data_IF_205084368130
#
_entry.id   IF_205084368130
#
_cell.length_a   1.000
_cell.length_b   1.000
_cell.length_c   1.000
_cell.angle_alpha   90.00
_cell.angle_beta   90.00
_cell.angle_gamma   90.00
#
_symmetry.space_group_name_H-M   'P 1'
#
loop_
_entity.id
_entity.type
_entity.pdbx_description
1 polymer ?
#
# COMPACT_ATOMS: atom_id res chain seq x y z
N UNK A 1 39.77 -8.26 -35.33
CA UNK A 1 40.23 -7.86 -33.85
C UNK A 1 39.04 -6.56 -33.25
N UNK A 2 38.33 -6.71 -33.04
CA UNK A 2 37.95 -6.08 -31.40
C UNK A 2 38.02 -4.47 -31.58
N UNK A 3 36.95 -3.86 -30.89
CA UNK A 3 35.91 -4.27 -29.64
C UNK A 3 34.83 -3.03 -30.25
N UNK A 4 33.40 -4.09 -30.04
CA UNK A 4 32.19 -2.78 -29.77
C UNK A 4 32.34 -2.34 -28.30
N UNK A 5 31.81 -1.34 -27.90
CA UNK A 5 31.05 -0.86 -27.05
C UNK A 5 30.56 0.76 -27.22
N UNK A 6 29.19 1.14 -27.58
CA UNK A 6 28.60 2.64 -27.30
C UNK A 6 27.38 2.44 -27.89
N UNK A 7 26.71 1.65 -27.32
CA UNK A 7 24.67 1.84 -27.80
C UNK A 7 24.07 1.67 -25.81
N UNK A 8 23.94 2.41 -25.34
CA UNK A 8 23.13 2.00 -24.05
C UNK A 8 23.47 3.36 -23.48
N UNK A 9 22.68 4.67 -24.59
CA UNK A 9 22.84 6.10 -23.97
C UNK A 9 21.53 6.94 -24.47
N UNK A 10 20.56 5.92 -24.55
CA UNK A 10 19.31 6.72 -25.68
C UNK A 10 17.79 5.75 -25.14
N UNK A 11 17.86 5.58 -23.54
CA UNK A 11 16.52 5.43 -23.78
C UNK A 11 16.12 5.66 -21.75
N UNK A 12 16.83 7.45 -21.74
CA UNK A 12 16.07 7.71 -20.99
C UNK A 12 15.60 9.41 -21.13
N UNK A 13 14.70 9.60 -22.66
CA UNK A 13 14.36 10.84 -22.40
C UNK A 13 13.16 10.76 -23.03
N UNK A 14 12.33 10.12 -22.30
CA UNK A 14 10.75 9.71 -22.90
C UNK A 14 9.75 9.54 -21.60
N UNK A 15 10.28 10.72 -20.77
CA UNK A 15 8.68 10.65 -19.68
C UNK A 15 8.20 12.14 -19.72
N UNK A 16 7.36 12.09 -20.68
CA UNK A 16 6.26 13.11 -20.55
C UNK A 16 6.37 14.60 -21.12
N UNK A 17 6.21 14.87 -22.45
CA UNK A 17 5.37 16.11 -22.75
C UNK A 17 4.00 16.56 -22.23
N UNK A 18 3.47 17.33 -21.52
CA UNK A 18 2.35 18.35 -21.49
C UNK A 18 2.06 19.49 -19.78
N UNK A 19 2.30 20.59 -20.07
CA UNK A 19 1.66 21.49 -19.36
C UNK A 19 2.44 23.07 -19.72
N UNK A 20 2.40 23.67 -20.96
CA UNK A 20 2.27 24.92 -20.89
C UNK A 20 1.03 25.26 -20.92
N UNK A 21 0.40 26.85 -20.41
CA UNK A 21 -0.50 27.15 -20.46
C UNK A 21 -1.54 27.12 -19.38
N UNK A 22 -1.77 28.44 -18.90
CA UNK A 22 -2.49 29.20 -17.73
C UNK A 22 -2.70 28.46 -16.35
N UNK A 23 -1.78 29.12 -15.72
CA UNK A 23 -1.44 30.12 -14.19
C UNK A 23 -2.48 31.09 -14.36
N UNK A 24 -3.02 31.93 -13.87
CA UNK A 24 -4.25 32.88 -13.65
C UNK A 24 -2.92 34.62 -13.75
N UNK A 25 -3.09 35.63 -13.72
CA UNK A 25 -2.29 36.70 -13.99
C UNK A 25 -2.01 36.91 -12.63
N UNK A 26 -0.36 36.79 -12.66
CA UNK A 26 -0.22 36.97 -11.24
C UNK A 26 -0.43 38.30 -10.71
N UNK A 27 -0.57 38.44 -9.04
CA UNK A 27 -0.31 39.45 -8.08
C UNK A 27 0.87 39.59 -8.00
N UNK A 28 2.26 40.38 -8.32
CA UNK A 28 2.96 40.74 -8.06
C UNK A 28 3.62 41.60 -9.09
N UNK A 29 4.48 42.62 -8.13
CA UNK A 29 5.35 43.71 -8.69
C UNK A 29 5.81 43.10 -9.99
N UNK A 30 6.24 42.13 -10.85
CA UNK A 30 7.04 41.98 -11.95
C UNK A 30 7.88 41.71 -11.90
N UNK A 31 9.11 41.92 -10.92
CA UNK A 31 10.13 41.59 -10.63
C UNK A 31 10.50 40.30 -9.82
N UNK A 32 9.54 39.67 -8.75
CA UNK A 32 8.98 38.68 -8.50
C UNK A 32 8.41 37.67 -9.29
N UNK A 33 8.00 38.14 -10.52
CA UNK A 33 7.79 37.09 -11.22
C UNK A 33 8.49 36.43 -12.52
N UNK A 34 9.72 37.72 -12.47
CA UNK A 34 10.74 37.02 -13.21
C UNK A 34 11.67 36.52 -12.62
N UNK A 35 11.86 36.61 -11.20
CA UNK A 35 12.84 36.05 -10.40
C UNK A 35 12.11 34.41 -10.53
N UNK A 36 11.06 34.28 -9.90
CA UNK A 36 10.23 32.73 -10.41
C UNK A 36 10.86 32.37 -11.45
N UNK A 37 10.08 33.12 -13.15
CA UNK A 37 10.36 32.40 -14.13
C UNK A 37 11.98 31.73 -14.78
N UNK A 38 12.87 33.01 -13.98
CA UNK A 38 14.44 32.75 -13.92
C UNK A 38 14.54 31.45 -13.11
N UNK A 39 13.99 31.52 -11.92
CA UNK A 39 14.25 29.99 -10.93
C UNK A 39 13.95 28.72 -11.30
N UNK A 40 13.06 28.57 -12.46
CA UNK A 40 12.35 27.65 -13.13
C UNK A 40 13.26 27.10 -14.27
N UNK A 41 13.75 28.13 -15.18
CA UNK A 41 14.71 28.19 -15.87
C UNK A 41 15.88 26.95 -15.68
N UNK A 42 16.54 27.38 -14.42
CA UNK A 42 17.73 27.44 -13.79
C UNK A 42 17.76 25.95 -12.55
N UNK A 43 16.37 25.54 -12.33
CA UNK A 43 16.22 24.43 -11.35
C UNK A 43 16.09 23.37 -11.83
N UNK A 44 16.68 22.60 -13.27
CA UNK A 44 17.42 21.61 -13.05
C UNK A 44 18.79 21.29 -13.75
N UNK A 45 19.38 22.31 -14.05
CA UNK A 45 20.99 22.71 -13.67
C UNK A 45 21.37 23.27 -12.62
N UNK A 46 21.07 23.60 -12.04
CA UNK A 46 21.29 24.40 -10.34
C UNK A 46 20.50 24.76 -9.64
N UNK A 47 20.35 23.54 -8.82
CA UNK A 47 18.63 23.70 -7.98
C UNK A 47 19.74 24.77 -6.88
N UNK A 48 20.71 25.03 -6.45
CA UNK A 48 20.85 25.65 -5.22
C UNK A 48 20.82 26.75 -5.58
N UNK A 49 21.01 27.99 -7.04
CA UNK A 49 20.90 28.74 -7.68
C UNK A 49 18.95 29.12 -7.57
N UNK A 50 18.58 28.10 -7.99
CA UNK A 50 16.94 27.89 -8.29
C UNK A 50 16.44 28.25 -6.68
N UNK A 51 17.36 27.99 -5.76
CA UNK A 51 16.59 28.17 -4.52
C UNK A 51 16.60 29.39 -3.88
N UNK A 52 17.86 29.75 -4.16
CA UNK A 52 18.31 31.72 -4.07
C UNK A 52 17.31 32.18 -4.74
N UNK A 53 16.94 32.22 -5.72
CA UNK A 53 15.83 32.91 -6.65
C UNK A 53 14.61 32.83 -6.06
N UNK A 54 14.23 31.56 -5.46
CA UNK A 54 12.81 31.57 -5.09
C UNK A 54 12.72 32.53 -3.47
N UNK A 55 13.82 31.92 -2.87
CA UNK A 55 13.59 32.54 -1.62
C UNK A 55 14.16 34.20 -2.17
N UNK A 56 14.58 34.98 -2.34
CA UNK A 56 14.29 36.12 -3.08
C UNK A 56 12.95 37.18 -3.35
N UNK A 57 12.41 35.91 -4.38
CA UNK A 57 10.88 36.07 -5.16
C UNK A 57 10.17 36.39 -3.39
N UNK A 58 10.27 35.43 -3.13
CA UNK A 58 9.26 35.12 -1.82
C UNK A 58 9.69 36.31 -0.42
N UNK A 59 10.63 36.97 -0.50
CA UNK A 59 11.09 37.98 0.41
C UNK A 59 10.19 39.17 -0.42
N UNK A 60 10.16 39.12 -1.50
CA UNK A 60 9.54 40.60 -2.06
C UNK A 60 7.74 40.27 -2.56
N UNK A 61 7.38 39.07 -2.52
CA UNK A 61 5.96 38.81 -2.72
C UNK A 61 5.70 37.38 -1.58
N UNK A 62 5.34 37.52 -0.14
CA UNK A 62 5.66 36.14 0.41
C UNK A 62 4.61 35.41 0.23
N UNK A 63 3.39 35.85 -0.63
CA UNK A 63 1.68 35.19 -1.30
C UNK A 63 2.30 34.84 -2.50
N UNK A 64 3.06 34.88 -3.19
CA UNK A 64 3.84 33.71 -4.49
C UNK A 64 3.49 32.05 -3.99
N UNK A 65 2.41 31.72 -4.21
CA UNK A 65 2.40 30.16 -4.32
C UNK A 65 3.00 29.22 -4.93
N UNK A 66 3.18 29.60 -5.98
CA UNK A 66 4.00 28.57 -7.24
C UNK A 66 5.88 28.69 -6.93
N UNK A 67 6.31 30.03 -6.40
CA UNK A 67 7.50 29.76 -5.38
C UNK A 67 7.78 28.68 -4.64
N UNK A 68 6.40 28.80 -3.35
CA UNK A 68 6.45 27.96 -2.37
C UNK A 68 6.57 26.46 -2.81
N UNK A 69 5.74 26.14 -3.81
CA UNK A 69 5.22 24.74 -4.65
C UNK A 69 6.65 24.52 -5.13
N UNK A 70 7.55 24.96 -5.73
CA UNK A 70 8.93 25.01 -6.02
C UNK A 70 9.97 24.64 -5.41
N UNK A 71 10.11 25.73 -4.23
CA UNK A 71 10.92 25.57 -3.27
C UNK A 71 10.90 24.40 -2.63
N UNK A 72 9.01 24.02 -1.89
CA UNK A 72 9.11 22.58 -1.19
C UNK A 72 9.61 21.66 -1.90
N UNK A 73 9.29 21.84 -3.76
CA UNK A 73 10.07 20.47 -4.48
C UNK A 73 11.18 20.39 -4.32
N UNK A 74 12.03 21.43 -4.33
CA UNK A 74 13.54 21.37 -3.89
C UNK A 74 13.85 20.44 -2.67
N UNK A 75 13.41 21.48 -2.01
CA UNK A 75 13.80 20.91 -0.10
C UNK A 75 13.25 19.30 -0.17
N UNK A 76 12.09 18.92 -0.29
CA UNK A 76 11.79 17.58 -0.79
C UNK A 76 12.96 16.34 -1.25
N UNK A 77 13.55 17.32 -2.27
CA UNK A 77 14.63 16.04 -2.96
C UNK A 77 16.16 16.74 -2.44
N UNK A 78 16.35 16.76 -1.78
CA UNK A 78 17.71 17.11 -0.63
C UNK A 78 17.38 16.66 0.45
N UNK A 79 17.27 15.64 0.80
CA UNK A 79 17.17 14.66 2.00
C UNK A 79 17.23 15.07 3.11
N UNK A 80 17.78 16.27 3.20
CA UNK A 80 18.18 16.88 4.64
C UNK A 80 16.92 18.17 5.26
N UNK A 81 15.64 18.47 4.54
CA UNK A 81 14.91 19.30 5.13
C UNK A 81 13.66 19.05 4.67
N UNK A 82 13.26 17.39 5.11
CA UNK A 82 12.02 17.69 5.19
C UNK A 82 10.98 18.27 6.15
N UNK A 83 11.08 19.03 7.02
CA UNK A 83 10.17 20.32 7.80
C UNK A 83 10.13 21.69 6.55
N UNK A 84 11.06 21.86 6.33
CA UNK A 84 10.78 23.22 4.97
C UNK A 84 10.18 22.74 4.27
N UNK A 85 10.57 21.78 3.45
CA UNK A 85 9.59 21.13 2.38
C UNK A 85 7.63 21.14 2.62
N UNK A 86 7.51 20.46 4.18
CA UNK A 86 6.12 20.72 4.51
C UNK A 86 5.44 22.27 4.64
N UNK A 87 6.20 22.67 5.24
CA UNK A 87 6.03 24.37 5.53
C UNK A 87 5.47 24.74 3.94
N UNK A 88 6.26 24.59 3.30
CA UNK A 88 5.96 25.39 1.92
C UNK A 88 5.12 24.69 1.25
N UNK A 89 5.17 23.22 1.32
CA UNK A 89 3.85 22.78 0.90
C UNK A 89 2.27 23.10 1.20
N UNK A 90 2.45 23.43 2.45
CA UNK A 90 1.28 23.99 3.27
C UNK A 90 0.70 25.45 2.98
N UNK A 91 1.42 26.04 2.72
CA UNK A 91 1.77 27.48 2.33
C UNK A 91 1.45 27.67 0.98
N UNK A 92 1.89 26.41 -0.04
CA UNK A 92 1.50 26.58 -1.22
C UNK A 92 -0.34 26.31 -1.00
N UNK A 93 -0.77 25.56 -0.37
CA UNK A 93 -2.33 24.85 -0.33
C UNK A 93 -2.90 26.24 0.27
N UNK A 94 -2.52 26.57 0.70
CA UNK A 94 -3.78 28.48 1.66
C UNK A 94 -3.35 29.06 0.70
N UNK A 95 -2.51 29.45 0.06
CA UNK A 95 -2.38 30.61 -0.92
C UNK A 95 -2.83 30.26 -2.13
N UNK A 96 -2.71 28.89 -2.75
CA UNK A 96 -3.53 28.68 -4.52
C UNK A 96 -4.77 28.71 -3.96
N UNK A 97 -5.60 29.65 -5.68
CA UNK A 97 -7.11 29.33 -5.54
C UNK A 97 -7.32 27.99 -6.19
N UNK A 98 -8.87 27.85 -5.97
CA UNK A 98 -9.39 26.57 -6.22
C UNK A 98 -9.93 26.54 -7.62
N UNK A 99 -9.82 25.79 -8.63
CA UNK A 99 -9.64 24.48 -8.54
C UNK A 99 -7.51 24.34 -8.77
N UNK A 100 -6.93 23.70 -8.21
CA UNK A 100 -5.47 23.80 -8.33
C UNK A 100 -5.29 22.35 -8.90
N UNK A 101 -4.80 22.07 -10.15
CA UNK A 101 -3.78 21.24 -10.40
C UNK A 101 -2.75 20.39 -9.28
N UNK A 102 -2.72 20.64 -8.82
CA UNK A 102 -1.37 20.41 -8.22
C UNK A 102 -1.85 19.95 -6.49
N UNK A 103 -2.97 20.16 -6.04
CA UNK A 103 -3.57 19.92 -4.65
C UNK A 103 -3.49 17.83 -4.53
N UNK A 104 -3.15 17.85 -5.11
CA UNK A 104 -3.46 15.87 -4.99
C UNK A 104 -2.12 15.75 -4.77
N UNK A 105 -1.12 16.26 -5.90
CA UNK A 105 0.33 15.54 -5.81
C UNK A 105 1.13 16.34 -4.85
N UNK A 106 0.84 17.91 -4.08
CA UNK A 106 1.12 18.52 -3.09
C UNK A 106 1.05 17.52 -1.70
N UNK A 107 -0.43 17.18 -1.48
CA UNK A 107 -0.78 16.65 -0.54
C UNK A 107 0.25 15.38 -0.15
N UNK A 108 0.56 14.25 -1.61
CA UNK A 108 0.92 12.88 -1.53
C UNK A 108 2.04 13.41 -0.87
N UNK A 109 2.93 14.22 -1.37
CA UNK A 109 4.21 15.00 -1.39
C UNK A 109 4.43 15.62 0.16
N UNK A 110 3.58 16.03 0.68
CA UNK A 110 4.12 16.31 1.97
C UNK A 110 3.90 14.79 3.40
N UNK A 111 3.03 13.81 2.65
CA UNK A 111 2.67 12.42 3.16
C UNK A 111 4.12 11.82 3.49
N UNK A 112 4.61 12.26 2.06
CA UNK A 112 6.24 11.38 2.27
C UNK A 112 7.09 12.04 2.74
N UNK A 113 6.98 13.51 2.56
CA UNK A 113 7.92 13.78 3.83
C UNK A 113 7.75 13.47 5.08
N UNK A 114 6.53 13.60 5.83
CA UNK A 114 5.99 13.11 7.48
C UNK A 114 6.40 11.69 7.72
N UNK A 115 6.17 10.50 6.69
CA UNK A 115 7.04 9.34 6.01
C UNK A 115 8.26 9.27 6.77
N UNK A 116 9.15 9.80 5.74
CA UNK A 116 11.07 9.92 5.99
C UNK A 116 11.01 10.93 7.39
N UNK A 117 10.46 11.57 7.91
CA UNK A 117 10.54 12.29 9.14
C UNK A 117 10.56 11.47 10.17
N UNK A 118 9.27 10.38 10.48
CA UNK A 118 9.37 9.56 11.24
C UNK A 118 10.34 8.09 11.08
N UNK A 119 10.29 7.99 9.98
CA UNK A 119 11.42 6.96 9.81
C UNK A 119 13.42 7.65 10.10
N UNK A 120 13.29 8.82 10.44
CA UNK A 120 14.37 9.27 10.26
C UNK A 120 14.52 9.25 11.92
N UNK A 121 13.95 9.76 12.40
CA UNK A 121 13.69 10.02 14.05
C UNK A 121 13.65 8.54 14.66
N UNK A 122 12.54 7.28 13.88
CA UNK A 122 12.55 5.73 14.18
C UNK A 122 13.98 4.86 14.27
N UNK A 123 15.02 5.55 13.18
CA UNK A 123 16.14 5.11 12.74
C UNK A 123 16.93 5.50 14.08
N UNK A 124 16.61 6.95 14.24
CA UNK A 124 17.76 7.17 15.05
C UNK A 124 17.40 6.58 16.75
N UNK A 125 16.03 6.36 16.98
CA UNK A 125 15.61 6.10 18.18
C UNK A 125 15.79 4.72 18.07
N UNK A 126 16.35 3.70 17.48
CA UNK A 126 15.65 2.03 17.65
C UNK A 126 17.23 1.49 17.47
N UNK A 127 18.26 2.49 16.52
CA UNK A 127 18.88 1.84 15.79
C UNK A 127 18.51 1.24 14.64
N UNK A 128 19.27 0.51 13.34
CA UNK A 128 18.79 -0.02 12.61
C UNK A 128 18.17 -1.49 12.15
N UNK A 129 18.45 -2.09 13.30
CA UNK A 129 18.55 -3.56 13.75
C UNK A 129 16.49 -3.87 14.13
N UNK A 130 15.99 -2.93 14.56
CA UNK A 130 14.32 -3.19 15.24
C UNK A 130 13.86 -2.73 14.00
N UNK A 131 13.80 -1.83 12.80
CA UNK A 131 12.95 -1.68 12.35
C UNK A 131 12.87 -2.08 10.97
N UNK A 132 13.36 -3.34 10.55
CA UNK A 132 12.96 -4.40 9.76
C UNK A 132 11.66 -4.92 9.91
N UNK A 133 11.69 -5.56 10.49
CA UNK A 133 10.02 -6.13 10.70
C UNK A 133 8.83 -5.12 10.38
N UNK A 134 9.32 -3.77 11.01
CA UNK A 134 7.91 -2.56 11.07
C UNK A 134 7.90 -2.73 9.36
N UNK A 135 9.73 -2.13 8.62
CA UNK A 135 9.36 -1.61 7.43
C UNK A 135 8.99 -3.08 6.26
N UNK A 136 8.96 -4.48 6.66
CA UNK A 136 8.70 -5.52 6.12
C UNK A 136 6.84 -5.75 6.11
N UNK A 137 6.59 -5.43 7.35
CA UNK A 137 4.81 -5.14 7.07
C UNK A 137 4.66 -3.98 6.68
N UNK A 138 4.79 -2.90 6.26
CA UNK A 138 4.60 -2.38 5.64
C UNK A 138 4.63 -1.83 4.28
N UNK A 139 5.87 -2.63 3.74
CA UNK A 139 5.54 -3.04 2.10
C UNK A 139 4.44 -4.15 2.23
N UNK A 140 4.73 -5.26 2.90
CA UNK A 140 3.34 -5.78 2.44
C UNK A 140 1.94 -5.34 2.93
N UNK A 141 1.94 -4.37 3.43
CA UNK A 141 0.11 -3.83 3.55
C UNK A 141 0.50 -3.12 2.53
N UNK A 142 1.59 -2.76 1.58
CA UNK A 142 1.04 -1.21 0.22
C UNK A 142 1.02 -2.89 -0.76
N UNK A 143 1.82 -3.63 -0.90
CA UNK A 143 1.24 -4.64 -1.76
C UNK A 143 -0.16 -5.38 -1.70
N UNK A 144 -0.01 -5.42 -0.75
CA UNK A 144 -2.28 -5.81 -0.52
C UNK A 144 -3.15 -5.06 -0.44
N UNK A 145 -2.76 -3.98 -0.30
CA UNK A 145 -3.76 -2.33 -1.04
C UNK A 145 -3.68 -2.76 -2.83
N UNK A 146 -2.37 -2.48 -3.17
CA UNK A 146 -2.41 -2.60 -4.12
C UNK A 146 -3.00 -3.89 -4.99
N UNK A 147 -2.98 -4.72 -4.27
CA UNK A 147 -3.62 -6.10 -5.03
C UNK A 147 -5.22 -6.01 -4.75
N UNK A 148 -5.46 -5.06 -4.23
CA UNK A 148 -7.16 -5.38 -3.81
C UNK A 148 -7.70 -4.00 -4.74
N UNK A 149 -6.70 -3.41 -5.28
CA UNK A 149 -7.18 -1.78 -6.05
C UNK A 149 -6.93 -3.18 -7.21
N UNK A 150 -6.37 -3.75 -8.39
CA UNK A 150 -6.16 -4.29 -9.01
C UNK A 150 -7.29 -5.58 -9.26
N UNK A 151 -7.41 -6.13 -7.82
CA UNK A 151 -8.84 -7.23 -8.29
C UNK A 151 -10.16 -6.70 -7.70
N UNK A 152 -10.33 -5.48 -7.34
CA UNK A 152 -11.24 -4.25 -7.59
C UNK A 152 -11.68 -3.99 -8.93
N UNK A 153 -10.82 -4.00 -9.71
CA UNK A 153 -10.72 -2.96 -11.20
C UNK A 153 -11.34 -4.68 -12.00
N UNK A 154 -10.51 -5.34 -11.99
CA UNK A 154 -10.86 -6.68 -12.88
C UNK A 154 -12.52 -6.90 -12.41
N UNK A 155 -12.85 -6.73 -11.24
CA UNK A 155 -14.72 -7.26 -10.86
C UNK A 155 -14.96 -6.33 -11.30
N UNK A 156 -14.85 -4.99 -11.53
CA UNK A 156 -15.32 -4.06 -12.00
C UNK A 156 -15.80 -4.16 -13.61
N UNK A 157 -14.52 -4.88 -14.38
CA UNK A 157 -14.53 -5.16 -15.76
C UNK A 157 -15.06 -6.61 -16.21
N UNK A 158 -15.00 -7.18 -15.26
CA UNK A 158 -16.19 -8.55 -15.81
C UNK A 158 -17.25 -8.06 -15.48
N UNK A 159 -18.11 -7.65 -14.33
CA UNK A 159 -19.00 -7.27 -14.41
C UNK A 159 -19.76 -6.36 -15.58
N UNK A 160 -18.93 -5.55 -16.14
CA UNK A 160 -19.15 -4.69 -17.41
C UNK A 160 -19.33 -5.89 -18.74
N UNK A 161 -18.56 -6.86 -18.58
CA UNK A 161 -18.28 -7.68 -19.32
C UNK A 161 -19.67 -8.26 -19.69
N UNK A 162 -19.79 -8.96 -18.23
CA UNK A 162 -21.07 -9.53 -18.08
C UNK A 162 -22.60 -8.89 -18.76
N UNK A 163 -22.42 -7.37 -18.24
CA UNK A 163 -23.90 -6.45 -18.58
C UNK A 163 -23.57 -6.89 -20.17
N UNK A 164 -22.83 -6.20 -20.94
CA UNK A 164 -23.05 -6.56 -22.38
C UNK A 164 -23.29 -7.62 -22.94
N UNK A 165 -22.46 -8.69 -22.33
CA UNK A 165 -22.96 -10.25 -22.49
C UNK A 165 -24.54 -10.22 -22.76
N UNK A 166 -24.70 -9.86 -21.60
CA UNK A 166 -26.61 -9.74 -21.51
C UNK A 166 -27.44 -8.94 -22.19
N UNK A 167 -26.98 -7.46 -22.42
CA UNK A 167 -27.35 -6.77 -23.61
C UNK A 167 -27.49 -7.40 -24.44
N UNK A 168 -26.41 -8.30 -25.45
CA UNK A 168 -26.09 -8.65 -26.82
C UNK A 168 -27.15 -10.06 -26.79
N UNK A 169 -27.10 -10.85 -25.28
CA UNK A 169 -28.44 -12.07 -25.46
C UNK A 169 -29.49 -11.62 -25.97
N UNK A 170 -30.09 -10.43 -24.98
CA UNK A 170 -31.26 -9.77 -25.27
C UNK A 170 -31.81 -9.28 -26.41
N UNK A 171 -31.07 -8.53 -27.01
CA UNK A 171 -30.92 -8.05 -28.62
C UNK A 171 -30.89 -9.29 -29.40
N UNK A 172 -30.12 -10.04 -29.14
CA UNK A 172 -30.38 -11.43 -30.03
C UNK A 172 -32.01 -12.45 -29.93
N UNK A 173 -32.94 -11.93 -29.06
CA UNK A 173 -33.96 -12.67 -29.02
C UNK A 173 -34.34 -13.81 -28.95
N UNK A 174 -33.23 -14.28 -27.55
CA UNK A 174 -32.52 -15.31 -27.79
C UNK A 174 -33.29 -15.51 -25.60
N UNK A 175 -33.50 -14.45 -24.77
CA UNK A 175 -34.36 -14.41 -24.16
C UNK A 175 -36.05 -14.47 -24.08
N UNK A 176 -35.65 -16.01 -24.31
CA UNK A 176 -37.94 -16.50 -24.45
C UNK A 176 -37.88 -18.05 -24.74
N UNK A 177 -37.18 -18.61 -24.57
CA UNK A 177 -37.61 -20.70 -24.47
C UNK A 177 -37.12 -20.80 -22.87
N UNK A 178 -37.38 -20.83 -22.29
CA UNK A 178 -37.31 -21.82 -20.88
C UNK A 178 -38.19 -23.12 -21.44
N UNK A 179 -38.39 -24.30 -21.14
CA UNK A 179 -38.27 -25.23 -21.18
C UNK A 179 -40.17 -25.51 -20.72
N UNK A 180 -40.97 -25.80 -21.18
CA UNK A 180 -42.45 -25.87 -20.51
C UNK A 180 -42.58 -26.96 -19.60
N UNK A 181 -43.01 -26.73 -18.73
CA UNK A 181 -42.87 -27.67 -17.70
C UNK A 181 -44.53 -28.78 -18.13
N UNK A 182 -44.27 -29.46 -18.29
CA UNK A 182 -45.51 -30.41 -18.72
C UNK A 182 -45.37 -31.36 -17.21
N UNK A 183 -46.67 -31.63 -16.40
CA UNK A 183 -47.23 -32.14 -15.49
C UNK A 183 -47.22 -33.45 -15.29
N UNK A 184 -47.42 -34.23 -13.92
CA UNK A 184 -48.03 -35.26 -13.73
C UNK A 184 -47.69 -36.70 -14.60
N UNK A 185 -46.98 -37.51 -13.49
CA UNK A 185 -47.91 -37.92 -12.14
C UNK A 185 -46.80 -39.62 -12.05
N UNK A 186 -46.94 -40.09 -10.61
CA UNK A 186 -46.81 -41.10 -10.17
C UNK A 186 -45.52 -42.16 -10.65
N UNK A 187 -44.79 -42.66 -9.94
CA UNK A 187 -44.58 -43.30 -9.07
C UNK A 187 -43.71 -43.64 -7.14
N UNK A 188 -43.52 -43.66 -6.73
CA UNK A 188 -43.31 -44.61 -5.49
C UNK A 188 -41.90 -44.89 -5.62
N UNK A 189 -40.83 -45.15 -5.23
CA UNK A 189 -39.88 -45.90 -5.02
C UNK A 189 -38.36 -45.77 -4.41
N UNK A 190 -38.27 -46.14 -3.11
CA UNK A 190 -37.19 -46.07 -2.49
C UNK A 190 -36.50 -47.17 -2.79
N UNK A 191 -34.72 -47.25 -3.41
CA UNK A 191 -34.14 -47.43 -2.15
C UNK A 191 -32.77 -46.85 -1.69
N UNK A 192 -32.30 -47.39 -0.52
CA UNK A 192 -30.88 -47.04 -0.37
C UNK A 192 -30.66 -48.40 -0.25
N UNK A 193 -28.96 -48.90 -0.20
CA UNK A 193 -27.67 -48.07 -0.32
C UNK A 193 -26.55 -48.10 -1.18
N UNK A 194 -25.68 -47.42 -1.78
CA UNK A 194 -24.12 -48.16 -1.53
C UNK A 194 -23.47 -47.06 -2.01
N UNK A 195 -21.89 -46.97 -1.26
CA UNK A 195 -20.38 -47.15 -0.82
C UNK A 195 -20.02 -46.48 -2.91
N UNK A 196 -19.35 -45.59 -2.83
CA UNK A 196 -17.47 -45.42 -3.26
C UNK A 196 -17.36 -44.51 -3.99
N UNK A 197 -15.60 -44.17 -3.27
CA UNK A 197 -14.91 -43.83 -4.42
C UNK A 197 -13.89 -42.70 -4.23
N UNK A 198 -12.85 -42.39 -3.41
CA UNK A 198 -12.18 -41.66 -3.57
C UNK A 198 -11.03 -41.36 -4.52
N UNK A 199 -10.89 -40.12 -4.74
CA UNK A 199 -9.44 -39.24 -5.08
C UNK A 199 -9.70 -38.09 -5.46
N UNK A 200 -8.60 -37.06 -4.86
CA UNK A 200 -7.24 -36.78 -4.81
C UNK A 200 -6.80 -35.66 -6.00
N UNK A 201 -6.42 -34.65 -5.60
CA UNK A 201 -5.39 -33.55 -6.59
C UNK A 201 -4.65 -32.22 -5.47
N UNK A 202 -4.15 -32.65 -4.90
CA UNK A 202 -3.09 -32.30 -4.73
C UNK A 202 -2.74 -30.42 -4.46
N UNK A 203 -2.13 -29.98 -3.87
CA UNK A 203 -1.38 -28.88 -3.78
C UNK A 203 0.32 -28.80 -3.47
N UNK A 204 1.03 -28.65 -3.97
CA UNK A 204 2.49 -28.83 -4.01
C UNK A 204 2.70 -28.41 -2.56
N UNK A 205 4.35 -28.91 -2.06
CA UNK A 205 4.81 -28.60 -0.88
C UNK A 205 6.05 -28.34 -1.74
N UNK A 206 6.68 -27.05 -0.88
CA UNK A 206 8.29 -27.46 -0.77
C UNK A 206 9.37 -28.13 0.20
N UNK A 207 10.46 -28.54 -0.15
CA UNK A 207 11.15 -29.88 0.61
C UNK A 207 12.51 -28.90 1.32
N UNK A 208 12.18 -29.06 2.76
CA UNK A 208 13.18 -29.77 3.57
C UNK A 208 14.72 -28.83 4.01
N UNK A 209 15.07 -28.57 4.68
CA UNK A 209 16.85 -28.61 5.14
C UNK A 209 16.98 -28.42 6.54
N UNK A 210 17.33 -29.36 7.27
CA UNK A 210 18.37 -29.36 8.52
C UNK A 210 18.04 -28.94 10.03
N UNK A 211 17.84 -30.09 10.43
CA UNK A 211 18.79 -30.38 11.99
C UNK A 211 17.71 -30.70 13.02
N UNK A 212 18.08 -31.70 13.64
CA UNK A 212 17.36 -32.67 14.66
C UNK A 212 18.05 -32.40 15.88
N UNK A 213 17.15 -31.61 16.92
CA UNK A 213 17.98 -31.55 18.50
C UNK A 213 15.97 -31.87 18.68
N UNK A 214 16.19 -32.95 19.81
CA UNK A 214 15.43 -33.19 20.89
C UNK A 214 14.27 -32.17 21.09
N UNK A 215 13.36 -32.79 22.01
CA UNK A 215 12.49 -31.13 22.22
C UNK A 215 12.69 -30.93 23.65
N UNK A 216 13.03 -29.78 23.62
CA UNK A 216 12.83 -29.04 25.02
C UNK A 216 11.34 -28.73 25.33
N UNK A 217 11.16 -28.96 26.83
CA UNK A 217 9.85 -28.83 27.18
C UNK A 217 8.25 -28.18 26.65
N UNK A 218 7.28 -28.42 27.17
CA UNK A 218 6.32 -27.41 26.40
C UNK A 218 6.49 -26.24 27.37
N UNK A 219 6.54 -25.17 26.29
CA UNK A 219 7.18 -23.88 26.98
C UNK A 219 5.73 -23.29 27.51
N UNK A 220 5.27 -23.12 29.10
CA UNK A 220 3.93 -21.89 29.60
C UNK A 220 4.74 -20.71 29.52
N UNK A 221 3.04 -20.11 29.67
CA UNK A 221 2.78 -18.62 29.72
C UNK A 221 2.38 -18.46 30.87
N UNK A 222 2.61 -17.41 31.67
CA UNK A 222 1.80 -16.38 32.47
C UNK A 222 1.33 -15.19 32.12
N UNK A 223 0.00 -15.80 32.07
CA UNK A 223 -1.07 -14.87 31.71
C UNK A 223 -0.91 -13.21 32.27
N UNK A 224 -0.80 -12.10 31.62
CA UNK A 224 -0.89 -11.05 32.29
C UNK A 224 -1.54 -10.23 31.80
N UNK A 225 -1.80 -9.06 32.89
CA UNK A 225 -3.08 -8.29 33.01
C UNK A 225 -3.42 -7.76 31.28
N UNK A 226 -4.80 -7.92 31.04
CA UNK A 226 -4.70 -7.54 29.56
C UNK A 226 -4.55 -8.41 28.45
N UNK A 227 -4.31 -9.30 28.34
CA UNK A 227 -3.56 -10.63 27.89
C UNK A 227 -5.04 -11.54 27.41
N UNK A 228 -5.09 -12.30 25.84
CA UNK A 228 -6.04 -12.95 25.79
C UNK A 228 -5.20 -13.75 24.94
N UNK A 229 -6.47 -15.41 25.40
CA UNK A 229 -5.10 -16.13 23.96
C UNK A 229 -5.02 -16.33 22.96
N UNK A 230 -5.55 -15.59 22.06
CA UNK A 230 -5.13 -14.90 20.59
C UNK A 230 -4.43 -14.31 20.71
N UNK A 231 -4.21 -13.01 21.56
CA UNK A 231 -2.92 -11.70 21.45
C UNK A 231 -1.99 -12.56 21.99
N UNK A 232 -1.78 -13.74 23.06
CA UNK A 232 -0.45 -15.02 23.20
C UNK A 232 -0.67 -15.41 22.33
N UNK A 233 -1.44 -16.31 21.57
CA UNK A 233 -1.02 -17.71 20.49
C UNK A 233 -0.32 -16.07 19.09
N UNK A 234 -0.41 -15.60 18.81
CA UNK A 234 -0.24 -14.34 18.05
C UNK A 234 1.29 -13.94 18.22
N UNK A 235 1.50 -13.57 19.49
CA UNK A 235 3.02 -13.23 20.44
C UNK A 235 3.73 -14.76 19.88
N UNK A 236 3.28 -15.94 20.29
CA UNK A 236 4.73 -16.98 19.84
C UNK A 236 4.23 -17.71 18.85
N UNK A 237 3.40 -16.89 17.57
CA UNK A 237 2.65 -17.68 16.41
C UNK A 237 2.20 -18.80 16.23
N UNK A 238 1.48 -19.05 16.85
CA UNK A 238 0.05 -19.92 16.90
C UNK A 238 -1.34 -19.70 16.84
N UNK A 239 -1.74 -20.31 16.11
CA UNK A 239 -3.09 -20.22 15.63
C UNK A 239 -3.96 -20.22 17.19
N UNK A 240 -5.38 -20.09 16.72
CA UNK A 240 -6.27 -20.48 18.23
C UNK A 240 -6.68 -21.34 18.32
N UNK A 241 -6.43 -22.37 17.00
CA UNK A 241 -7.06 -23.87 17.12
C UNK A 241 -5.89 -24.76 18.06
N UNK A 242 -4.47 -24.25 17.56
CA UNK A 242 -3.77 -24.76 18.38
C UNK A 242 -3.57 -24.07 19.72
N UNK A 243 -3.44 -23.33 20.16
CA UNK A 243 -3.60 -22.52 21.46
C UNK A 243 -4.58 -23.21 22.55
N UNK A 244 -5.80 -24.02 21.77
CA UNK A 244 -6.96 -23.99 22.30
C UNK A 244 -7.02 -25.58 22.41
N UNK A 245 -6.16 -26.51 21.74
CA UNK A 245 -6.13 -27.46 21.56
C UNK A 245 -4.78 -27.81 22.79
N UNK A 246 -3.92 -27.25 23.20
CA UNK A 246 -2.68 -27.14 23.91
C UNK A 246 -3.42 -27.04 25.42
N UNK A 247 -4.39 -26.53 25.57
CA UNK A 247 -5.30 -25.89 26.63
C UNK A 247 -6.51 -26.60 27.00
N UNK A 248 -6.74 -27.89 26.85
CA UNK A 248 -8.43 -28.46 27.10
C UNK A 248 -8.11 -28.25 28.93
N UNK A 249 -9.53 -27.44 28.71
CA UNK A 249 -10.01 -27.60 30.30
C UNK A 249 -10.03 -25.95 30.67
N UNK A 250 -9.33 -24.92 30.27
CA UNK A 250 -9.42 -23.54 30.26
C UNK A 250 -10.37 -22.64 29.49
N UNK A 251 -11.09 -22.29 30.32
CA UNK A 251 -12.46 -21.35 29.52
C UNK A 251 -11.56 -20.06 28.37
N UNK A 252 -11.40 -20.14 27.86
CA UNK A 252 -10.52 -19.51 26.56
C UNK A 252 -10.71 -17.70 26.67
N UNK A 253 -12.14 -17.87 27.14
CA UNK A 253 -12.47 -16.62 26.76
C UNK A 253 -12.70 -15.68 28.16
N UNK A 254 -12.01 -16.60 29.11
CA UNK A 254 -11.52 -15.87 30.73
C UNK A 254 -11.09 -16.11 31.17
N UNK A 255 -9.37 -16.01 30.51
CA UNK A 255 -8.07 -16.45 31.04
C UNK A 255 -7.62 -14.81 32.05
N UNK A 256 -7.52 -15.73 33.48
CA UNK A 256 -7.08 -15.26 34.63
C UNK A 256 -5.69 -14.48 34.66
N UNK A 257 -5.68 -13.32 35.46
CA UNK A 257 -4.10 -12.76 35.08
C UNK A 257 -3.26 -14.03 36.04
N UNK A 258 -1.99 -13.95 35.97
CA UNK A 258 -1.43 -14.88 36.57
C UNK A 258 -1.24 -16.46 36.40
N UNK A 259 -2.81 -16.75 35.55
CA UNK A 259 -2.80 -17.61 35.21
C UNK A 259 -1.85 -18.71 34.35
N UNK A 260 -1.31 -20.02 34.39
CA UNK A 260 -0.54 -20.55 33.18
C UNK A 260 -1.06 -21.30 32.52
N UNK A 261 -0.39 -20.95 31.23
CA UNK A 261 -1.32 -21.42 29.79
C UNK A 261 -0.03 -22.50 29.21
N UNK A 262 -0.55 -23.98 28.65
CA UNK A 262 0.21 -24.23 27.69
C UNK A 262 0.82 -24.04 26.29
N UNK A 263 2.10 -23.67 25.74
CA UNK A 263 2.14 -23.37 24.37
C UNK A 263 2.24 -24.69 23.75
N UNK A 264 1.57 -24.60 22.61
CA UNK A 264 1.39 -25.38 21.75
C UNK A 264 3.21 -26.18 21.27
N UNK A 265 3.32 -27.32 21.17
CA UNK A 265 4.25 -27.48 20.49
C UNK A 265 4.53 -27.03 18.81
N UNK A 266 5.53 -26.72 18.06
CA UNK A 266 5.65 -27.08 16.90
C UNK A 266 5.58 -28.12 16.01
N UNK A 267 4.15 -28.35 15.63
CA UNK A 267 4.15 -30.19 14.86
C UNK A 267 4.96 -29.59 13.64
N UNK A 268 5.86 -30.10 13.57
CA UNK A 268 6.99 -29.27 11.97
C UNK A 268 6.87 -31.12 11.20
#
# INVERSE_FOLDING_TARGET
>A
MGKASSSMGLLAALALLLAAGCSGPPEGDGEDVALLQEAERVLDIDPRRAIELLELALEKNPRLAEAHRLLGSLWAQTTTNNVEAIYHFQKFLALAGKPNRWEATVRSRIDACRQRLVQEELLRLTGAASLRPIQRLQVQLDDARRSNEVLRATVLALQAQLAEATNLLAQAGLAGRGPAASAAADRRATPTPATAGAARGARPAPAAGGSRAEPPAAATHRVRRGETLIGIGRMYGFSLAEMKAANPGIDHDRLQVGQVIRLPRPVR
#
